data_IF_263274387611
#
_entry.id   IF_263274387611
#
_cell.length_a   1.000
_cell.length_b   1.000
_cell.length_c   1.000
_cell.angle_alpha   90.00
_cell.angle_beta   90.00
_cell.angle_gamma   90.00
#
_symmetry.space_group_name_H-M   'P 1'
#
loop_
_entity.id
_entity.type
_entity.pdbx_description
1 polymer ?
#
# COMPACT_ATOMS: atom_id res chain seq x y z
N UNK A 1 27.36 34.24 -15.76
CA UNK A 1 27.59 33.57 -14.12
C UNK A 1 26.06 32.73 -14.54
N UNK A 2 26.19 31.80 -15.41
CA UNK A 2 25.05 31.07 -15.30
C UNK A 2 24.80 29.78 -14.12
N UNK A 3 24.14 29.76 -13.06
CA UNK A 3 24.05 28.81 -12.16
C UNK A 3 22.80 28.06 -12.27
N UNK A 4 23.47 26.77 -13.04
CA UNK A 4 22.98 25.35 -12.83
C UNK A 4 22.41 25.46 -11.75
N UNK A 5 21.19 25.33 -11.59
CA UNK A 5 20.10 24.20 -10.66
C UNK A 5 19.55 23.27 -10.90
N UNK A 6 20.43 22.23 -10.90
CA UNK A 6 20.50 20.54 -10.86
C UNK A 6 19.23 20.63 -9.74
N UNK A 7 18.48 20.59 -9.23
CA UNK A 7 17.62 19.93 -8.46
C UNK A 7 17.15 18.28 -8.79
N UNK A 8 18.25 17.94 -8.04
CA UNK A 8 18.30 16.00 -8.08
C UNK A 8 17.60 15.81 -6.96
N UNK A 9 16.42 15.35 -7.37
CA UNK A 9 14.70 14.66 -6.56
C UNK A 9 15.46 13.49 -5.77
N UNK A 10 15.45 13.42 -4.64
CA UNK A 10 15.94 11.71 -4.11
C UNK A 10 15.14 10.72 -4.43
N UNK A 11 14.45 10.54 -5.34
CA UNK A 11 13.51 9.14 -5.22
C UNK A 11 14.29 8.57 -6.69
N UNK A 12 14.67 9.54 -7.64
CA UNK A 12 14.80 8.68 -8.67
C UNK A 12 16.27 7.83 -9.32
N UNK A 13 16.48 6.64 -8.30
CA UNK A 13 16.82 5.76 -8.10
C UNK A 13 17.27 4.53 -9.47
N UNK A 14 16.16 4.81 -10.46
CA UNK A 14 16.53 4.19 -11.94
C UNK A 14 17.68 4.50 -12.95
N UNK A 15 18.17 3.85 -13.86
CA UNK A 15 18.35 4.04 -14.47
C UNK A 15 17.61 4.66 -16.20
N UNK A 16 18.05 5.20 -16.51
CA UNK A 16 17.11 5.52 -17.68
C UNK A 16 16.60 4.65 -18.44
N UNK A 17 16.90 3.83 -18.90
CA UNK A 17 16.42 2.62 -19.90
C UNK A 17 15.42 1.71 -19.09
N UNK A 18 15.68 1.63 -17.61
CA UNK A 18 14.58 0.88 -16.84
C UNK A 18 13.15 1.39 -16.32
N UNK A 19 13.26 3.23 -16.51
CA UNK A 19 12.18 3.88 -16.20
C UNK A 19 11.63 4.38 -17.64
N UNK A 20 12.06 4.15 -18.35
CA UNK A 20 11.00 4.06 -19.77
C UNK A 20 11.08 2.87 -20.16
N UNK A 21 10.93 1.32 -19.89
CA UNK A 21 10.70 0.47 -19.55
C UNK A 21 9.33 0.46 -19.03
N UNK A 22 9.26 0.91 -17.38
CA UNK A 22 8.12 1.01 -16.45
C UNK A 22 6.79 1.79 -17.08
N UNK A 23 7.40 2.94 -17.61
CA UNK A 23 6.22 3.97 -18.53
C UNK A 23 5.63 3.36 -19.22
N UNK A 24 6.35 2.21 -20.01
CA UNK A 24 5.52 1.17 -21.38
C UNK A 24 4.48 0.37 -20.79
N UNK A 25 5.11 -0.05 -19.75
CA UNK A 25 3.82 -1.54 -18.95
C UNK A 25 2.95 -0.77 -18.11
N UNK A 26 3.04 0.57 -17.59
CA UNK A 26 1.85 1.57 -17.12
C UNK A 26 0.77 1.24 -17.96
N UNK A 27 1.30 2.02 -18.74
CA UNK A 27 0.52 2.57 -20.31
C UNK A 27 -0.69 1.29 -21.05
N UNK A 28 0.18 0.32 -21.23
CA UNK A 28 -0.27 -0.98 -21.59
C UNK A 28 -1.62 -1.79 -20.46
N UNK A 29 -1.26 -1.47 -19.25
CA UNK A 29 -1.59 -1.71 -18.12
C UNK A 29 -2.92 -0.89 -18.62
N UNK A 30 -2.95 0.73 -18.55
CA UNK A 30 -3.88 1.66 -18.32
C UNK A 30 -5.04 1.48 -19.19
N UNK A 31 -4.56 0.82 -20.92
CA UNK A 31 -5.17 0.75 -21.11
C UNK A 31 -5.98 -0.49 -21.73
N UNK A 32 -5.56 -1.66 -21.19
CA UNK A 32 -6.32 -2.81 -21.19
C UNK A 32 -7.29 -2.40 -19.94
N UNK A 33 -7.10 -2.05 -18.99
CA UNK A 33 -7.85 -1.86 -18.01
C UNK A 33 -9.27 -0.98 -18.26
N UNK A 34 -8.66 0.29 -19.13
CA UNK A 34 -9.67 1.33 -20.04
C UNK A 34 -10.86 -0.16 -21.11
N UNK A 35 -10.11 -0.69 -21.73
CA UNK A 35 -10.92 -1.01 -21.94
C UNK A 35 -11.94 -2.87 -21.36
N UNK A 36 -11.07 -3.61 -20.48
CA UNK A 36 -11.72 -4.10 -19.90
C UNK A 36 -12.88 -4.11 -18.24
N UNK A 37 -12.39 -2.64 -18.34
CA UNK A 37 -13.36 -2.34 -17.34
C UNK A 37 -14.63 -1.00 -17.50
N UNK A 38 -15.79 -1.38 -16.49
CA UNK A 38 -16.57 -0.67 -16.55
C UNK A 38 -16.18 1.35 -16.46
N UNK A 39 -16.76 1.87 -17.28
CA UNK A 39 -16.65 3.15 -16.87
C UNK A 39 -15.64 3.98 -15.73
N UNK A 40 -16.60 3.41 -14.45
CA UNK A 40 -16.71 3.45 -12.73
C UNK A 40 -15.79 3.14 -12.01
N UNK A 41 -15.22 1.89 -12.68
CA UNK A 41 -14.40 1.27 -12.10
C UNK A 41 -13.04 1.33 -12.89
N UNK A 42 -13.07 1.93 -14.34
CA UNK A 42 -11.85 2.48 -14.47
C UNK A 42 -11.59 3.55 -13.44
N UNK A 43 -12.36 4.83 -13.49
CA UNK A 43 -12.46 5.78 -12.94
C UNK A 43 -11.66 6.06 -11.31
N UNK A 44 -12.37 4.50 -10.99
CA UNK A 44 -11.67 4.31 -9.27
C UNK A 44 -10.35 3.67 -9.42
N UNK A 45 -10.06 2.59 -10.29
CA UNK A 45 -8.31 2.19 -10.66
C UNK A 45 -8.02 3.75 -10.78
N UNK A 46 -8.14 4.64 -11.36
CA UNK A 46 -7.45 5.66 -11.79
C UNK A 46 -7.18 6.81 -10.67
N UNK A 47 -8.32 6.83 -9.67
CA UNK A 47 -8.43 7.53 -8.47
C UNK A 47 -7.57 6.58 -7.44
N UNK A 48 -7.94 5.44 -7.47
CA UNK A 48 -6.88 4.57 -6.12
C UNK A 48 -5.14 4.79 -6.87
N UNK A 49 -5.02 4.88 -8.01
CA UNK A 49 -3.18 4.88 -9.09
C UNK A 49 -3.00 6.56 -8.35
N UNK A 50 -3.75 7.87 -9.01
CA UNK A 50 -3.30 9.15 -8.03
C UNK A 50 -2.93 8.84 -6.18
N UNK A 51 -3.97 8.35 -6.04
CA UNK A 51 -3.97 8.85 -4.58
C UNK A 51 -2.68 7.67 -4.09
N UNK A 52 -2.61 6.15 -4.30
CA UNK A 52 -1.36 5.57 -3.98
C UNK A 52 0.00 6.02 -4.78
N UNK A 53 0.29 7.09 -5.59
CA UNK A 53 1.73 7.73 -6.30
C UNK A 53 1.93 8.77 -5.07
N UNK A 54 0.79 9.39 -4.37
CA UNK A 54 1.00 10.92 -3.57
C UNK A 54 1.14 10.28 -2.33
N UNK A 55 0.92 8.96 -1.79
CA UNK A 55 1.29 8.10 -0.50
C UNK A 55 2.70 7.52 -0.69
N UNK A 56 2.64 6.98 -1.94
CA UNK A 56 4.43 6.67 -2.38
C UNK A 56 5.64 7.83 -1.74
N UNK A 57 4.96 9.05 -2.55
CA UNK A 57 6.12 10.60 -2.29
C UNK A 57 6.40 10.53 -1.05
N UNK A 58 5.11 10.49 -0.39
CA UNK A 58 5.09 10.90 1.49
C UNK A 58 5.63 9.79 1.96
N UNK A 59 5.60 8.22 2.19
CA UNK A 59 5.98 7.55 2.52
C UNK A 59 7.87 6.67 2.12
N UNK A 60 8.40 7.33 1.25
CA UNK A 60 9.71 7.24 0.66
C UNK A 60 9.39 5.72 -0.21
N UNK A 61 8.32 5.65 -0.83
CA UNK A 61 8.24 4.34 -2.09
C UNK A 61 8.54 5.34 -3.39
N UNK A 62 8.63 4.68 -4.56
CA UNK A 62 8.54 4.48 -5.78
C UNK A 62 7.04 5.18 -6.60
N UNK A 63 6.74 6.29 -6.64
CA UNK A 63 5.70 6.64 -7.29
C UNK A 63 5.20 6.34 -8.43
N UNK A 64 6.17 5.62 -9.54
CA UNK A 64 5.43 4.98 -10.81
C UNK A 64 4.95 3.36 -10.27
N UNK A 65 5.62 2.89 -9.02
CA UNK A 65 5.29 1.86 -8.33
C UNK A 65 4.04 1.59 -7.74
N UNK A 66 3.54 2.24 -7.48
CA UNK A 66 2.06 2.93 -6.73
C UNK A 66 1.07 3.08 -7.29
N UNK A 67 2.10 3.79 -8.22
CA UNK A 67 0.67 3.89 -10.05
C UNK A 67 0.26 3.26 -10.40
N UNK A 68 0.96 1.99 -10.79
CA UNK A 68 1.36 0.91 -11.26
C UNK A 68 0.51 -0.11 -10.58
N UNK A 69 0.59 -0.11 -9.37
CA UNK A 69 0.18 -1.56 -8.59
C UNK A 69 -1.76 -0.74 -8.05
N UNK A 70 -1.75 0.54 -8.03
CA UNK A 70 -3.01 1.43 -8.26
C UNK A 70 -3.97 1.28 -9.25
N UNK A 71 -3.19 1.50 -10.52
CA UNK A 71 -4.23 1.00 -11.46
C UNK A 71 -4.62 -0.33 -11.97
N UNK A 72 -3.62 -0.92 -11.45
CA UNK A 72 -4.14 -2.52 -11.61
C UNK A 72 -4.65 -3.49 -10.63
N UNK A 73 -4.69 -2.94 -9.91
CA UNK A 73 -5.38 -3.67 -8.15
C UNK A 73 -6.69 -4.46 -8.72
N UNK A 74 -7.64 -3.64 -9.48
CA UNK A 74 -9.04 -3.95 -9.80
C UNK A 74 -9.07 -4.75 -11.50
N UNK A 75 -8.33 -5.12 -11.97
CA UNK A 75 -8.35 -5.44 -13.42
C UNK A 75 -9.02 -6.37 -13.62
N UNK A 76 -8.98 -7.42 -12.78
CA UNK A 76 -9.79 -8.83 -13.14
C UNK A 76 -11.31 -8.42 -12.29
N UNK A 77 -11.39 -7.16 -11.93
CA UNK A 77 -12.46 -7.13 -11.02
C UNK A 77 -14.07 -7.07 -11.65
N UNK A 78 -13.96 -7.39 -12.73
CA UNK A 78 -15.55 -7.38 -13.53
C UNK A 78 -15.55 -8.92 -14.51
N UNK A 79 -14.37 -9.53 -14.07
CA UNK A 79 -14.45 -11.00 -15.32
C UNK A 79 -15.11 -12.08 -13.71
N UNK A 80 -15.58 -12.98 -15.28
CA UNK A 80 -16.14 -14.28 -14.64
C UNK A 80 -15.42 -14.50 -13.37
N UNK A 81 -16.59 -15.36 -12.15
CA UNK A 81 -16.65 -15.83 -11.10
C UNK A 81 -15.22 -17.04 -11.84
N UNK A 82 -15.59 -17.91 -12.71
CA UNK A 82 -14.77 -18.90 -13.46
C UNK A 82 -13.57 -18.49 -14.04
N UNK A 83 -13.78 -17.22 -14.64
CA UNK A 83 -12.18 -16.77 -15.42
C UNK A 83 -11.27 -16.64 -14.12
N UNK A 84 -12.09 -15.63 -13.33
CA UNK A 84 -10.84 -15.15 -11.76
C UNK A 84 -10.36 -16.57 -11.02
N UNK A 85 -11.42 -17.15 -10.29
CA UNK A 85 -10.90 -18.49 -9.75
C UNK A 85 -10.16 -19.47 -10.21
N UNK A 86 -10.26 -19.73 -11.96
CA UNK A 86 -9.01 -20.42 -13.06
C UNK A 86 -7.62 -19.48 -12.63
N UNK A 87 -7.67 -17.64 -13.08
CA UNK A 87 -6.29 -17.18 -12.47
C UNK A 87 -5.81 -17.56 -11.49
N UNK A 88 -6.77 -17.42 -10.43
CA UNK A 88 -6.56 -17.21 -8.98
C UNK A 88 -5.41 -18.76 -8.74
N UNK A 89 -5.93 -19.92 -8.90
CA UNK A 89 -5.57 -21.22 -8.72
C UNK A 89 -3.96 -21.23 -9.21
N UNK A 90 -3.80 -20.43 -10.42
CA UNK A 90 -2.13 -20.75 -10.63
C UNK A 90 -1.36 -19.79 -9.59
N UNK A 91 -1.55 -18.97 -8.22
CA UNK A 91 -0.21 -18.78 -7.73
C UNK A 91 -0.32 -19.86 -6.62
N UNK A 92 -1.00 -21.04 -6.72
CA UNK A 92 -0.57 -22.17 -6.31
C UNK A 92 -0.81 -22.19 -4.92
N UNK A 93 -1.82 -21.25 -3.96
CA UNK A 93 -2.49 -20.97 -2.78
C UNK A 93 -3.68 -21.53 -2.64
N UNK A 94 -4.12 -22.31 -1.81
CA UNK A 94 -5.78 -22.62 -1.18
C UNK A 94 -6.74 -21.40 -1.12
N UNK A 95 -7.97 -21.68 -1.91
CA UNK A 95 -8.87 -21.18 -1.81
C UNK A 95 -9.46 -21.48 -0.13
N UNK A 96 -9.85 -20.03 0.37
CA UNK A 96 -9.86 -20.00 1.81
C UNK A 96 -11.74 -19.89 1.80
N UNK A 97 -12.53 -20.23 2.66
CA UNK A 97 -13.83 -20.24 3.13
C UNK A 97 -14.44 -18.93 2.75
N UNK A 98 -13.64 -18.14 2.39
CA UNK A 98 -15.04 -16.55 2.59
C UNK A 98 -14.39 -16.58 1.22
N UNK A 99 -13.39 -16.60 0.28
CA UNK A 99 -13.12 -16.66 -0.96
C UNK A 99 -14.06 -17.56 -1.86
N UNK A 100 -14.52 -18.73 -1.26
CA UNK A 100 -15.46 -19.75 -1.61
C UNK A 100 -16.83 -19.24 -1.44
N UNK A 101 -16.81 -18.69 -0.78
CA UNK A 101 -18.59 -18.31 -0.74
C UNK A 101 -18.82 -16.88 -1.20
N UNK A 102 -17.88 -16.35 -1.97
CA UNK A 102 -17.46 -15.20 -3.29
C UNK A 102 -16.17 -14.87 -3.85
N UNK A 103 -16.71 -15.91 -4.77
CA UNK A 103 -15.02 -15.90 -5.89
C UNK A 103 -14.91 -14.28 -6.36
N UNK A 104 -15.55 -13.41 -6.46
CA UNK A 104 -15.14 -12.14 -6.72
C UNK A 104 -14.12 -11.47 -5.79
N UNK A 105 -13.74 -12.38 -4.78
CA UNK A 105 -13.00 -11.83 -4.21
C UNK A 105 -11.53 -12.12 -4.05
N UNK A 106 -11.43 -13.43 -4.94
CA UNK A 106 -9.98 -13.76 -5.84
C UNK A 106 -9.58 -12.82 -6.60
N UNK A 107 -10.13 -11.38 -7.37
CA UNK A 107 -10.12 -11.03 -8.35
C UNK A 107 -8.51 -10.41 -7.68
N UNK A 108 -8.00 -9.65 -7.12
CA UNK A 108 -7.05 -9.46 -6.66
C UNK A 108 -5.60 -10.24 -6.58
N UNK A 109 -5.46 -12.12 -6.23
CA UNK A 109 -4.95 -13.18 -6.79
C UNK A 109 -4.99 -12.93 -8.49
N UNK A 110 -6.25 -12.91 -8.89
CA UNK A 110 -6.10 -13.44 -10.58
C UNK A 110 -5.36 -12.09 -10.87
N UNK A 111 -5.17 -11.04 -11.24
CA UNK A 111 -5.15 -9.62 -11.21
C UNK A 111 -3.32 -10.06 -11.45
N UNK A 112 -3.06 -10.30 -9.88
CA UNK A 112 -1.65 -10.39 -9.81
C UNK A 112 -0.76 -11.55 -10.47
N UNK A 113 -1.57 -12.57 -11.09
CA UNK A 113 -1.20 -13.58 -12.30
C UNK A 113 -1.68 -13.00 -13.42
N UNK A 114 -2.32 -12.26 -13.46
CA UNK A 114 -2.21 -11.73 -15.13
C UNK A 114 -1.49 -10.62 -15.64
N UNK A 115 -0.61 -10.22 -14.35
CA UNK A 115 0.23 -9.31 -14.26
C UNK A 115 1.27 -9.48 -14.59
N UNK A 116 1.72 -10.94 -13.71
CA UNK A 116 2.94 -11.62 -14.20
C UNK A 116 3.39 -12.26 -15.55
N UNK A 117 1.73 -13.09 -16.27
CA UNK A 117 1.67 -13.38 -17.46
C UNK A 117 2.08 -12.91 -18.43
N UNK A 118 0.97 -11.82 -18.40
CA UNK A 118 0.51 -11.50 -19.52
C UNK A 118 1.16 -9.50 -19.95
N UNK A 119 1.49 -9.52 -18.69
CA UNK A 119 2.31 -7.85 -18.91
C UNK A 119 3.91 -7.96 -18.28
N UNK A 120 4.19 -9.47 -17.93
CA UNK A 120 6.10 -9.38 -18.08
C UNK A 120 6.21 -8.59 -16.61
N UNK A 121 5.25 -8.67 -15.59
CA UNK A 121 5.95 -7.99 -14.18
C UNK A 121 6.73 -8.38 -13.15
N UNK A 122 7.61 -8.36 -13.10
CA UNK A 122 8.34 -9.48 -11.78
C UNK A 122 8.58 -8.74 -10.86
N UNK A 123 8.57 -7.79 -10.59
CA UNK A 123 8.49 -7.11 -9.08
C UNK A 123 7.32 -7.79 -8.11
N UNK A 124 7.93 -8.57 -7.05
CA UNK A 124 7.56 -9.46 -6.56
C UNK A 124 6.63 -8.68 -5.05
N UNK A 125 7.14 -7.73 -4.44
CA UNK A 125 6.64 -6.69 -3.70
C UNK A 125 5.08 -6.43 -4.48
N UNK A 126 5.71 -5.27 -5.66
CA UNK A 126 4.06 -5.23 -6.43
C UNK A 126 3.27 -5.90 -7.27
N UNK A 127 3.14 -7.08 -7.30
CA UNK A 127 2.65 -8.19 -7.55
C UNK A 127 2.30 -8.77 -5.70
N UNK A 128 2.62 -8.68 -4.71
CA UNK A 128 1.95 -8.73 -3.92
C UNK A 128 0.97 -7.66 -3.01
N UNK A 129 1.50 -6.63 -3.32
CA UNK A 129 0.78 -5.74 -3.30
C UNK A 129 -0.79 -5.41 -3.92
N UNK A 130 -0.71 -6.11 -5.13
CA UNK A 130 -2.25 -6.32 -5.93
C UNK A 130 -2.72 -7.43 -5.65
N UNK A 131 -2.37 -8.83 -5.40
CA UNK A 131 -2.41 -9.90 -4.95
C UNK A 131 -3.49 -10.18 -3.66
N UNK A 132 -2.78 -8.66 -2.55
CA UNK A 132 -3.23 -8.77 -1.14
C UNK A 132 -4.04 -7.90 -1.30
N UNK A 133 -4.68 -7.08 -1.82
CA UNK A 133 -5.25 -5.90 -1.76
C UNK A 133 -6.57 -5.85 -1.03
N UNK A 134 -7.09 -6.64 -1.04
CA UNK A 134 -8.43 -6.90 -0.71
C UNK A 134 -8.70 -7.26 0.52
N UNK A 135 -7.67 -7.73 1.20
CA UNK A 135 -8.13 -8.58 2.67
C UNK A 135 -6.53 -7.83 3.71
N UNK A 136 -5.32 -7.65 3.34
CA UNK A 136 -4.55 -7.30 3.46
C UNK A 136 -3.56 -8.68 3.74
N UNK A 137 -2.57 -8.42 4.71
CA UNK A 137 -1.36 -9.39 4.89
C UNK A 137 -0.27 -9.43 5.44
N UNK A 138 0.27 -9.75 6.81
CA UNK A 138 0.93 -9.77 7.68
C UNK A 138 2.07 -9.42 6.66
N UNK A 139 2.42 -10.25 5.81
CA UNK A 139 3.60 -10.25 4.82
C UNK A 139 3.52 -8.82 4.13
N UNK A 140 2.85 -7.46 3.89
CA UNK A 140 2.77 -6.38 2.84
C UNK A 140 3.71 -5.59 3.44
N UNK A 141 4.80 -5.28 2.36
CA UNK A 141 5.76 -4.08 2.39
C UNK A 141 5.01 -3.11 2.42
N UNK A 142 6.09 -1.62 2.45
CA UNK A 142 5.43 -0.24 2.47
C UNK A 142 4.61 -0.32 1.25
N UNK A 143 4.32 -0.32 -0.25
CA UNK A 143 3.81 -0.67 -1.25
C UNK A 143 2.58 -1.12 -1.08
N UNK A 144 2.75 -2.41 -0.82
CA UNK A 144 1.15 -3.19 -0.36
C UNK A 144 0.52 -2.72 0.36
N UNK A 145 1.06 -2.19 1.47
CA UNK A 145 0.19 -0.65 3.27
C UNK A 145 -0.59 0.19 2.06
N UNK A 146 0.24 0.81 1.42
CA UNK A 146 0.17 2.12 0.18
C UNK A 146 -1.49 1.40 -0.49
N UNK A 147 -1.25 0.68 -1.44
CA UNK A 147 -2.27 -0.07 -2.22
C UNK A 147 -3.51 -0.03 -1.34
N UNK A 148 -3.32 -0.77 -0.32
CA UNK A 148 -4.26 -1.51 0.53
C UNK A 148 -5.27 -0.35 1.05
N UNK A 149 -4.42 0.59 1.71
CA UNK A 149 -4.93 2.19 2.17
C UNK A 149 -5.80 3.28 1.07
N UNK A 150 -5.01 3.11 -0.18
CA UNK A 150 -5.43 3.44 -1.27
C UNK A 150 -6.99 3.67 -1.85
N UNK A 151 -7.51 2.24 -1.94
CA UNK A 151 -8.34 1.77 -2.62
C UNK A 151 -9.75 2.01 -1.46
N UNK A 152 -9.21 2.38 -0.40
CA UNK A 152 -10.79 2.65 0.87
C UNK A 152 -10.29 4.09 0.94
N UNK A 153 -9.38 4.52 0.76
CA UNK A 153 -9.43 6.46 1.18
C UNK A 153 -9.46 6.70 -0.52
N UNK A 154 -9.53 6.13 -1.64
CA UNK A 154 -9.39 7.40 -2.98
C UNK A 154 -10.90 8.30 -2.87
N UNK A 155 -10.49 9.79 -3.53
CA UNK A 155 -11.65 10.68 -3.15
C UNK A 155 -12.89 10.48 -3.75
N UNK A 156 -13.51 9.76 -4.11
CA UNK A 156 -14.40 8.93 -5.01
C UNK A 156 -15.59 8.07 -4.14
N UNK A 157 -14.74 7.61 -2.94
CA UNK A 157 -15.53 7.28 -1.88
C UNK A 157 -16.21 7.54 -0.98
N UNK A 158 -17.34 7.67 -1.11
CA UNK A 158 -18.78 8.66 -0.62
C UNK A 158 -18.44 8.94 1.31
N UNK A 159 -17.38 7.99 2.04
CA UNK A 159 -16.82 8.22 3.33
C UNK A 159 -15.96 9.28 3.55
N UNK A 160 -15.33 9.48 2.19
CA UNK A 160 -14.12 9.98 2.71
C UNK A 160 -14.28 11.40 2.21
N UNK A 161 -14.12 12.36 3.06
CA UNK A 161 -13.61 13.91 3.16
C UNK A 161 -12.60 14.78 2.77
N UNK A 162 -12.13 15.70 2.67
CA UNK A 162 -10.77 16.37 2.66
C UNK A 162 -10.31 16.61 4.18
N UNK A 163 -11.41 16.80 5.59
CA UNK A 163 -10.73 16.72 7.06
C UNK A 163 -10.00 15.18 7.04
N UNK A 164 -10.70 14.06 6.76
CA UNK A 164 -10.57 12.86 6.43
C UNK A 164 -9.19 12.31 6.17
N UNK A 165 -8.78 12.89 5.06
CA UNK A 165 -7.82 12.61 4.56
C UNK A 165 -6.43 13.73 5.11
N UNK A 166 -7.18 14.89 4.87
CA UNK A 166 -5.51 15.77 6.02
C UNK A 166 -5.06 14.78 7.55
N UNK A 167 -6.29 14.58 8.33
CA UNK A 167 -5.95 13.48 9.27
C UNK A 167 -5.14 12.01 9.16
N UNK A 168 -5.44 11.66 8.00
CA UNK A 168 -4.65 10.30 7.58
C UNK A 168 -3.31 10.63 7.33
N UNK A 169 -3.26 11.53 6.29
CA UNK A 169 -1.97 11.99 5.73
C UNK A 169 -1.21 12.51 6.71
N UNK A 170 -1.31 13.12 8.09
CA UNK A 170 -0.77 13.73 8.71
C UNK A 170 0.01 12.27 9.64
N UNK A 171 -0.52 10.92 10.12
CA UNK A 171 -0.08 10.26 10.62
C UNK A 171 1.06 9.24 9.54
N UNK A 172 2.38 8.48 10.47
CA UNK A 172 2.88 7.56 9.92
C UNK A 172 1.80 6.55 9.05
N UNK A 173 2.91 5.30 7.92
CA UNK A 173 2.17 4.82 7.17
C UNK A 173 1.41 3.78 8.03
N UNK A 174 2.13 3.12 9.45
CA UNK A 174 1.69 2.26 10.34
C UNK A 174 0.41 2.50 10.68
N UNK A 175 0.33 3.68 11.17
CA UNK A 175 -1.16 4.33 11.96
C UNK A 175 -2.22 4.40 11.35
N UNK A 176 -1.79 4.90 9.61
CA UNK A 176 -3.12 5.33 9.18
C UNK A 176 -3.54 3.98 8.69
N UNK A 177 -2.20 3.01 8.28
CA UNK A 177 -3.24 1.27 7.75
C UNK A 177 -3.87 1.04 8.77
N UNK A 178 -3.53 1.22 10.15
CA UNK A 178 -4.00 0.79 11.19
C UNK A 178 -5.76 1.04 11.00
N UNK A 179 -5.76 2.58 11.09
CA UNK A 179 -6.91 3.34 11.02
C UNK A 179 -8.07 2.91 10.07
N UNK A 180 -7.14 2.83 8.68
CA UNK A 180 -8.33 2.15 7.43
C UNK A 180 -8.84 0.71 7.93
N UNK A 181 -7.83 -0.14 8.51
CA UNK A 181 -7.75 -1.69 8.57
C UNK A 181 -9.24 -1.93 9.72
N UNK A 182 -8.76 -1.01 10.46
CA UNK A 182 -9.74 -1.05 11.67
C UNK A 182 -11.15 -0.77 11.45
N UNK A 183 -11.41 0.28 10.71
CA UNK A 183 -12.56 0.96 10.07
C UNK A 183 -13.30 -0.12 8.97
N UNK A 184 -12.57 -0.65 7.88
CA UNK A 184 -12.97 -1.85 7.04
C UNK A 184 -13.25 -3.11 8.05
N UNK A 185 -12.60 -3.43 8.56
CA UNK A 185 -12.93 -4.81 9.75
C UNK A 185 -14.40 -4.00 10.05
N UNK A 186 -14.89 -3.06 10.65
CA UNK A 186 -15.89 -2.86 11.64
C UNK A 186 -16.89 -2.71 11.00
N UNK A 187 -17.01 -2.07 9.42
CA UNK A 187 -17.64 -2.23 8.40
C UNK A 187 -18.75 -3.56 8.11
N UNK A 188 -17.31 -4.41 7.96
CA UNK A 188 -17.96 -5.94 7.62
C UNK A 188 -18.37 -6.45 8.60
N UNK A 189 -17.75 -6.49 10.07
CA UNK A 189 -19.06 -6.41 11.07
C UNK A 189 -20.08 -6.07 11.22
N UNK A 190 -20.37 -4.95 10.71
CA UNK A 190 -22.26 -3.89 10.76
C UNK A 190 -22.46 -4.59 9.85
N UNK A 191 -22.25 -4.72 9.03
CA UNK A 191 -22.57 -5.85 7.81
C UNK A 191 -23.01 -6.87 8.45
N UNK A 192 -22.67 -7.89 9.18
CA UNK A 192 -23.07 -8.99 9.81
C UNK A 192 -22.16 -9.81 8.56
N UNK A 193 -21.38 -9.52 8.23
CA UNK A 193 -20.55 -10.70 7.38
C UNK A 193 -19.63 -11.19 8.22
N UNK A 194 -18.61 -12.45 7.75
CA UNK A 194 -17.87 -13.29 8.18
C UNK A 194 -16.43 -11.98 8.33
N UNK A 195 -15.85 -11.98 8.87
CA UNK A 195 -14.14 -11.11 9.12
C UNK A 195 -13.45 -12.02 8.55
N UNK A 196 -12.47 -11.57 7.22
CA UNK A 196 -11.12 -12.74 6.74
C UNK A 196 -10.05 -12.87 8.10
N UNK A 197 -10.06 -14.04 8.31
CA UNK A 197 -8.57 -14.20 9.24
C UNK A 197 -7.64 -13.57 8.78
N UNK A 198 -7.15 -13.17 8.07
CA UNK A 198 -6.26 -12.58 7.33
C UNK A 198 -6.15 -10.62 8.32
N UNK A 199 -7.19 -10.19 7.39
CA UNK A 199 -7.64 -9.13 8.05
C UNK A 199 -7.17 -8.57 9.24
N UNK A 200 -7.52 -10.12 10.22
CA UNK A 200 -7.36 -9.52 11.31
C UNK A 200 -5.81 -10.13 11.82
N UNK A 201 -5.37 -11.06 11.90
CA UNK A 201 -3.87 -11.09 11.55
C UNK A 201 -2.95 -9.79 11.05
N UNK A 202 -3.71 -9.32 9.82
CA UNK A 202 -3.20 -7.99 9.19
C UNK A 202 -3.36 -6.57 10.41
N UNK A 203 -4.10 -6.97 10.92
CA UNK A 203 -4.40 -5.63 11.76
C UNK A 203 -3.44 -6.13 13.56
N UNK A 204 -3.41 -7.30 14.05
CA UNK A 204 -2.49 -7.23 14.98
C UNK A 204 -0.82 -7.93 14.43
N UNK A 205 -0.44 -7.92 13.58
CA UNK A 205 0.92 -7.56 12.84
C UNK A 205 0.93 -6.32 12.58
N UNK A 206 0.18 -5.00 12.88
CA UNK A 206 0.41 -3.44 12.37
C UNK A 206 0.61 -3.39 14.00
N UNK A 207 -0.12 -3.38 14.96
CA UNK A 207 -0.18 -3.12 16.43
C UNK A 207 1.13 -3.77 17.27
N UNK A 208 1.81 -5.06 16.19
CA UNK A 208 2.84 -5.38 16.81
C UNK A 208 3.69 -4.76 16.44
N UNK A 209 4.06 -3.84 14.92
CA UNK A 209 5.20 -3.18 14.34
C UNK A 209 5.30 -1.96 15.36
N UNK A 210 3.85 -1.62 15.56
CA UNK A 210 3.59 0.40 16.07
C UNK A 210 4.38 -0.22 17.55
N UNK A 211 3.88 -0.97 18.22
CA UNK A 211 4.43 -1.53 19.71
C UNK A 211 5.66 -1.30 20.03
N UNK A 212 6.36 -2.12 19.02
CA UNK A 212 7.70 -2.28 18.70
C UNK A 212 8.56 -1.13 18.38
N UNK A 213 8.46 0.08 17.54
CA UNK A 213 8.33 1.26 16.98
C UNK A 213 8.63 2.08 18.32
N UNK A 214 7.62 2.05 19.46
CA UNK A 214 6.91 3.17 20.51
C UNK A 214 8.26 2.64 21.56
N UNK A 215 8.51 1.19 21.50
CA UNK A 215 9.67 0.58 22.43
C UNK A 215 11.12 1.15 22.46
N UNK A 216 11.34 1.31 20.78
CA UNK A 216 12.67 1.80 20.37
C UNK A 216 12.92 2.97 20.45
N UNK A 217 11.89 3.96 20.36
CA UNK A 217 11.56 5.33 20.63
C UNK A 217 11.74 5.70 22.52
N UNK A 218 11.16 4.88 23.18
CA UNK A 218 11.03 4.84 24.29
C UNK A 218 12.59 5.20 25.14
N UNK A 219 13.09 3.92 23.92
CA UNK A 219 14.66 3.69 24.63
C UNK A 219 15.76 4.59 24.20
N UNK A 220 15.65 5.40 23.16
CA UNK A 220 16.40 6.08 22.52
C UNK A 220 16.30 7.67 23.34
N UNK A 221 14.69 7.74 24.09
CA UNK A 221 14.61 9.29 24.65
C UNK A 221 15.29 8.80 26.16
N UNK A 222 15.68 7.60 27.20
CA UNK A 222 16.27 7.21 28.05
C UNK A 222 17.74 7.46 27.93
N UNK A 223 18.26 7.37 27.20
CA UNK A 223 19.74 6.81 27.08
C UNK A 223 20.25 8.63 26.69
N UNK A 224 19.42 9.46 25.42
CA UNK A 224 19.82 10.41 25.09
C UNK A 224 19.52 11.70 26.49
N UNK A 225 19.01 11.27 27.57
CA UNK A 225 18.70 11.96 28.83
C UNK A 225 19.83 11.33 30.05
N UNK A 226 20.05 9.91 30.00
CA UNK A 226 21.78 9.94 30.62
C UNK A 226 22.46 10.32 30.20
N UNK A 227 22.69 10.65 28.93
CA UNK A 227 24.16 11.03 28.78
C UNK A 227 24.43 12.85 28.91
N UNK A 228 23.41 13.24 28.75
CA UNK A 228 23.33 14.90 29.67
C UNK A 228 23.11 15.16 30.64
N UNK A 229 23.60 13.99 31.75
CA UNK A 229 23.92 14.76 32.84
C UNK A 229 25.59 14.07 33.44
N UNK A 230 26.33 14.28 32.71
CA UNK A 230 27.89 13.76 32.76
C UNK A 230 28.40 14.80 32.90
N UNK A 231 28.23 15.83 32.30
CA UNK A 231 29.43 16.83 31.98
C UNK A 231 29.25 18.04 33.02
N UNK A 232 29.98 17.81 34.99
CA UNK A 232 29.77 18.70 35.48
C UNK A 232 30.28 18.86 36.42
N UNK A 233 31.43 18.74 36.65
CA UNK A 233 32.73 19.08 37.90
C UNK A 233 33.34 19.83 37.33
N UNK A 234 33.05 21.35 38.09
CA UNK A 234 33.66 22.87 38.03
C UNK A 234 34.36 22.50 39.64
N UNK A 235 35.77 22.26 39.10
CA UNK A 235 36.76 22.37 40.51
C UNK A 235 36.43 23.56 40.27
N UNK A 236 36.75 24.56 41.48
CA UNK A 236 36.97 25.65 41.92
C UNK A 236 38.27 25.29 42.81
N UNK A 237 39.43 26.19 42.35
CA UNK A 237 40.19 26.58 42.89
C UNK A 237 40.24 28.18 43.50
N UNK A 238 40.00 27.95 44.70
CA UNK A 238 40.86 29.78 45.14
C UNK A 238 41.81 29.68 45.45
N UNK A 239 42.31 31.12 45.35
CA UNK A 239 43.37 31.64 44.98
C UNK A 239 43.62 32.94 46.38
#
# INVERSE_FOLDING_TARGET
>A
MDIKLEDEDPCNKKKPCERSSLLQVIERIRRYAAEALSKKRYEHSVRVAETAKKMCVLYGVDPDLGYLAGIAHDICKEMKDEDILSLALQDGDPVTGVEKDKLSLLHGRAAAVMLKKDFDVKDKELLQAVACHTFGSPSLGKLGKIIYAADKIEPGRGHVSAEYLDRLFSLDLDHLVKTVLSEAISYVKEKKYAVSPQSIAFLKKIEEDIAAENKIAAKKNNESVSASKGGGKLTAHYA
#
